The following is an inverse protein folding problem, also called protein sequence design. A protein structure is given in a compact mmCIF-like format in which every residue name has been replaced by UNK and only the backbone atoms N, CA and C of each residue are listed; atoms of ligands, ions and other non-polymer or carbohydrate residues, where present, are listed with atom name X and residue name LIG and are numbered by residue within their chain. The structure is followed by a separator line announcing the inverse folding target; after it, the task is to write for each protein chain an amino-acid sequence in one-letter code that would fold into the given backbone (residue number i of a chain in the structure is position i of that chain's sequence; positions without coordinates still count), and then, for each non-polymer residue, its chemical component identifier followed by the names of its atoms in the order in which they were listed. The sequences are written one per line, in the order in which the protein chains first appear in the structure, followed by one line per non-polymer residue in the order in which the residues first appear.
data_IF_305043988792
#
_entry.id   IF_305043988792
#
_cell.length_a   1.000
_cell.length_b   1.000
_cell.length_c   1.000
_cell.angle_alpha   90.00
_cell.angle_beta   90.00
_cell.angle_gamma   90.00
#
_symmetry.space_group_name_H-M   'P 1'
#
loop_
_entity.id
_entity.type
_entity.pdbx_description
1 polymer ?
#
# COMPACT_ATOMS: atom_id res chain seq x y z
N UNK A 1 -16.06 -59.29 22.80
CA UNK A 1 -15.90 -59.15 21.72
C UNK A 1 -16.95 -57.66 21.05
N UNK A 2 -17.73 -57.34 21.13
CA UNK A 2 -18.71 -56.29 20.78
C UNK A 2 -18.17 -55.59 21.65
N UNK A 3 -18.30 -55.29 22.84
CA UNK A 3 -17.94 -54.47 23.91
C UNK A 3 -16.63 -53.39 23.62
N UNK A 4 -15.53 -54.11 23.25
CA UNK A 4 -14.35 -53.74 23.04
C UNK A 4 -14.39 -53.15 21.75
N UNK A 5 -15.33 -53.08 20.95
CA UNK A 5 -15.22 -52.61 19.90
C UNK A 5 -16.10 -51.22 20.04
N UNK A 6 -16.99 -51.03 20.50
CA UNK A 6 -17.03 -50.11 20.95
C UNK A 6 -16.43 -48.87 22.05
N UNK A 7 -15.17 -49.39 22.47
CA UNK A 7 -14.76 -48.57 23.75
C UNK A 7 -13.63 -48.20 22.68
N UNK A 8 -13.30 -48.53 21.65
CA UNK A 8 -12.29 -48.18 20.21
C UNK A 8 -13.06 -47.11 19.50
N UNK A 9 -13.79 -47.43 19.13
CA UNK A 9 -14.67 -46.33 18.16
C UNK A 9 -15.03 -44.82 18.89
N UNK A 10 -15.28 -44.90 20.43
CA UNK A 10 -15.13 -44.07 21.20
C UNK A 10 -13.74 -43.37 21.94
N UNK A 11 -12.91 -43.78 21.54
CA UNK A 11 -11.45 -43.06 21.70
C UNK A 11 -10.99 -42.68 20.66
N UNK A 12 -11.32 -42.66 19.31
CA UNK A 12 -11.10 -42.40 17.75
C UNK A 12 -11.96 -40.69 17.56
N UNK A 13 -13.19 -40.93 18.57
CA UNK A 13 -13.99 -39.92 18.30
C UNK A 13 -13.69 -39.11 19.14
N UNK A 14 -12.07 -39.08 19.84
CA UNK A 14 -11.74 -38.31 21.05
C UNK A 14 -10.99 -37.71 20.89
N UNK A 15 -9.92 -38.01 19.73
CA UNK A 15 -8.72 -37.60 18.38
C UNK A 15 -9.22 -36.85 17.24
N UNK A 16 -10.45 -37.15 17.08
CA UNK A 16 -11.52 -36.11 16.29
C UNK A 16 -11.26 -34.70 16.66
N UNK A 17 -11.50 -34.26 17.67
CA UNK A 17 -11.00 -32.71 18.26
C UNK A 17 -9.82 -32.37 18.05
N UNK A 18 -9.11 -32.19 17.24
CA UNK A 18 -8.22 -31.04 16.92
C UNK A 18 -9.19 -30.16 16.37
N UNK A 19 -8.29 -28.92 17.56
CA UNK A 19 -9.03 -27.69 16.96
C UNK A 19 -9.17 -27.00 15.24
N UNK A 20 -10.06 -27.18 15.01
CA UNK A 20 -10.21 -27.10 13.46
C UNK A 20 -9.55 -25.61 13.54
N UNK A 21 -8.34 -25.62 12.36
CA UNK A 21 -8.08 -24.44 11.58
C UNK A 21 -9.71 -23.92 11.04
N UNK A 22 -10.82 -22.78 11.70
CA UNK A 22 -12.01 -22.81 11.00
C UNK A 22 -11.77 -22.00 9.89
N UNK A 23 -10.58 -21.00 9.84
CA UNK A 23 -10.27 -20.24 8.13
C UNK A 23 -9.49 -21.05 7.03
N UNK A 24 -9.39 -20.90 6.01
CA UNK A 24 -8.33 -21.12 4.97
C UNK A 24 -7.75 -19.78 4.97
N UNK A 25 -7.93 -19.11 5.57
CA UNK A 25 -7.06 -17.58 5.14
C UNK A 25 -7.09 -17.28 6.79
N UNK A 26 -5.51 -16.06 7.22
CA UNK A 26 -5.58 -15.60 8.01
C UNK A 26 -6.77 -14.72 8.81
N UNK A 27 -7.46 -14.38 9.99
CA UNK A 27 -7.99 -13.85 10.77
C UNK A 27 -7.57 -12.43 11.31
N UNK A 28 -7.67 -11.17 10.91
CA UNK A 28 -6.95 -10.33 11.24
C UNK A 28 -7.43 -9.25 12.95
N UNK A 29 -6.77 -9.63 13.76
CA UNK A 29 -7.14 -9.13 14.71
C UNK A 29 -6.40 -8.15 15.38
N UNK A 30 -6.71 -6.84 15.14
CA UNK A 30 -5.44 -5.67 15.05
C UNK A 30 -5.01 -5.83 16.59
N UNK A 31 -5.39 -5.77 17.26
CA UNK A 31 -4.92 -5.87 18.65
C UNK A 31 -4.66 -6.60 19.86
N UNK A 32 -5.22 -7.41 19.34
CA UNK A 32 -5.49 -9.25 20.26
C UNK A 32 -3.49 -9.30 20.24
N UNK A 33 -3.03 -9.24 19.25
CA UNK A 33 -1.18 -9.95 19.53
C UNK A 33 -0.29 -8.92 19.04
N UNK A 34 -0.21 -7.63 20.10
CA UNK A 34 0.30 -6.71 19.87
C UNK A 34 1.68 -7.06 20.67
N UNK A 35 2.87 -6.96 20.09
CA UNK A 35 4.10 -7.18 20.33
C UNK A 35 4.85 -6.27 20.73
N UNK A 36 5.89 -5.65 20.80
CA UNK A 36 6.97 -4.67 21.29
C UNK A 36 7.21 -4.08 20.21
N UNK A 37 7.77 -2.92 19.50
CA UNK A 37 8.39 -2.39 18.41
C UNK A 37 9.55 -2.81 17.93
N UNK A 38 10.50 -3.01 19.18
CA UNK A 38 11.82 -3.28 19.04
C UNK A 38 11.96 -4.98 18.32
N UNK A 39 10.90 -5.87 19.00
CA UNK A 39 10.51 -7.52 18.74
C UNK A 39 10.34 -6.84 17.64
N UNK A 40 8.92 -6.25 16.75
CA UNK A 40 8.60 -6.49 15.80
C UNK A 40 9.85 -5.60 14.44
N UNK A 41 9.91 -4.83 14.93
CA UNK A 41 11.01 -4.42 13.75
C UNK A 41 12.75 -5.37 13.73
N UNK A 42 12.82 -6.57 14.40
CA UNK A 42 13.82 -7.38 14.59
C UNK A 42 13.35 -8.14 14.09
N UNK A 43 12.29 -8.86 13.43
CA UNK A 43 11.70 -10.18 13.41
C UNK A 43 11.08 -9.28 12.16
N UNK A 44 10.70 -8.20 11.74
CA UNK A 44 10.58 -8.82 10.36
C UNK A 44 11.22 -6.84 9.12
N UNK A 45 11.99 -6.57 10.22
CA UNK A 45 13.18 -5.69 9.37
C UNK A 45 14.10 -6.42 9.04
N UNK A 46 15.06 -6.00 7.76
CA UNK A 46 16.34 -6.00 7.79
C UNK A 46 17.34 -4.75 7.69
N UNK A 47 18.20 -4.44 7.72
CA UNK A 47 19.10 -3.39 7.52
C UNK A 47 18.83 -2.70 6.70
N UNK A 48 18.05 -1.30 7.95
CA UNK A 48 17.39 -0.26 7.05
C UNK A 48 18.63 0.67 6.58
N UNK A 49 18.10 1.71 5.40
CA UNK A 49 18.92 2.67 4.98
C UNK A 49 18.58 3.64 4.86
N UNK A 50 19.30 4.93 5.54
CA UNK A 50 18.25 6.30 5.29
C UNK A 50 19.13 7.10 3.88
N UNK A 51 18.37 7.83 3.43
CA UNK A 51 18.72 8.41 2.47
C UNK A 51 18.03 9.79 2.28
N UNK A 52 18.42 10.62 1.87
CA UNK A 52 18.25 12.16 1.88
C UNK A 52 18.17 12.69 0.08
N UNK A 53 17.02 12.93 -0.24
CA UNK A 53 16.82 13.41 -1.41
C UNK A 53 17.76 14.27 -1.70
N UNK A 54 18.87 15.33 -2.45
CA UNK A 54 19.74 15.91 -2.88
C UNK A 54 18.60 17.26 -3.34
N UNK A 55 19.42 18.71 -2.99
CA UNK A 55 18.16 19.89 -3.40
C UNK A 55 18.55 20.41 -5.00
N UNK A 56 18.71 19.49 -5.98
CA UNK A 56 19.11 20.02 -7.11
C UNK A 56 17.47 19.84 -7.95
N UNK A 57 16.76 19.69 -7.08
CA UNK A 57 15.03 19.82 -7.17
C UNK A 57 14.45 19.90 -6.37
N UNK A 58 13.74 20.52 -5.98
CA UNK A 58 12.50 20.47 -4.64
C UNK A 58 11.12 19.87 -4.86
N UNK A 59 10.96 18.54 -4.05
CA UNK A 59 10.63 17.46 -4.19
C UNK A 59 9.45 17.99 -3.38
N UNK A 60 8.46 17.95 -3.46
CA UNK A 60 7.04 18.00 -2.89
C UNK A 60 6.17 16.91 -2.95
N UNK A 61 5.79 16.36 -1.71
CA UNK A 61 5.06 14.91 -1.38
C UNK A 61 4.63 14.21 -2.51
N UNK A 62 4.86 12.95 -2.89
CA UNK A 62 4.50 11.84 -3.15
C UNK A 62 4.89 10.48 -2.73
N UNK A 63 4.38 9.51 -3.46
CA UNK A 63 4.49 8.11 -2.97
C UNK A 63 6.19 7.51 -3.78
N UNK A 64 6.90 7.61 -3.46
CA UNK A 64 8.36 7.26 -3.85
C UNK A 64 8.23 5.90 -4.45
N UNK A 65 8.89 5.37 -5.47
CA UNK A 65 8.76 3.71 -6.30
C UNK A 65 10.41 3.69 -5.84
N UNK A 66 10.66 2.75 -5.51
CA UNK A 66 12.18 2.08 -6.04
C UNK A 66 11.88 1.83 -7.04
N UNK A 67 13.54 1.46 -7.58
CA UNK A 67 13.26 0.75 -8.78
C UNK A 67 14.79 0.02 -8.19
N UNK A 68 15.46 -1.11 -9.61
CA UNK A 68 15.88 -2.08 -8.96
C UNK A 68 17.63 -1.04 -8.18
N UNK A 69 17.91 0.01 -8.90
CA UNK A 69 19.38 0.92 -8.70
C UNK A 69 18.70 2.37 -8.51
N UNK A 70 17.15 3.05 -8.65
CA UNK A 70 17.28 4.15 -8.86
C UNK A 70 15.79 4.42 -7.92
N UNK A 71 15.49 5.80 -7.59
CA UNK A 71 14.43 6.45 -6.87
C UNK A 71 13.64 6.74 -7.93
N UNK A 72 12.35 6.86 -7.74
CA UNK A 72 11.73 7.60 -8.61
C UNK A 72 10.36 8.35 -7.70
N UNK A 73 9.86 9.30 -7.62
CA UNK A 73 9.29 10.68 -7.37
C UNK A 73 8.57 11.08 -8.64
N UNK A 74 7.27 11.80 -7.68
CA UNK A 74 7.09 12.47 -8.57
C UNK A 74 6.75 14.20 -7.71
N UNK A 75 7.14 14.90 -8.16
CA UNK A 75 6.99 16.56 -7.47
C UNK A 75 5.89 16.93 -8.53
N UNK A 76 5.37 17.39 -7.88
CA UNK A 76 4.22 18.57 -8.24
C UNK A 76 4.57 19.73 -9.35
N UNK A 77 5.89 20.53 -8.92
CA UNK A 77 6.65 21.65 -10.26
C UNK A 77 7.17 21.11 -11.35
N UNK A 78 8.20 19.87 -10.77
CA UNK A 78 8.95 19.45 -11.65
C UNK A 78 8.49 18.01 -12.72
N UNK A 79 7.32 17.37 -11.86
CA UNK A 79 6.89 16.14 -12.55
C UNK A 79 7.74 14.74 -11.81
N UNK A 80 7.92 14.31 -13.19
CA UNK A 80 8.85 12.64 -12.74
C UNK A 80 10.02 13.22 -12.16
N UNK A 81 10.72 12.27 -11.18
CA UNK A 81 11.94 12.72 -11.31
C UNK A 81 12.72 11.01 -11.01
N UNK A 82 13.76 11.19 -11.27
CA UNK A 82 15.36 10.11 -10.93
C UNK A 82 16.44 10.23 -10.17
N UNK A 83 16.79 9.64 -9.31
CA UNK A 83 17.56 9.60 -8.11
C UNK A 83 18.50 8.64 -8.37
N UNK A 84 19.57 8.58 -7.92
CA UNK A 84 20.22 7.07 -7.93
C UNK A 84 19.84 6.46 -6.40
N UNK A 85 20.63 5.62 -5.79
CA UNK A 85 20.04 4.89 -4.55
C UNK A 85 20.05 5.37 -3.32
N UNK A 86 21.62 6.40 -3.78
CA UNK A 86 22.21 7.34 -2.68
C UNK A 86 21.44 8.54 -2.51
N UNK A 87 20.83 8.83 -3.07
CA UNK A 87 19.76 9.87 -3.22
C UNK A 87 20.17 11.13 -4.38
N UNK A 88 20.78 11.04 -5.37
CA UNK A 88 21.33 12.19 -5.90
C UNK A 88 20.58 12.17 -7.08
N UNK A 89 20.05 13.50 -7.69
CA UNK A 89 19.60 13.67 -9.08
C UNK A 89 19.79 12.92 -10.21
N UNK A 90 19.63 12.45 -11.24
CA UNK A 90 20.12 11.87 -12.23
C UNK A 90 19.17 12.44 -13.54
N UNK A 91 17.76 12.71 -13.56
CA UNK A 91 17.17 13.73 -14.41
C UNK A 91 15.86 13.47 -14.62
N UNK A 92 14.89 13.91 -15.29
CA UNK A 92 13.58 14.26 -15.21
C UNK A 92 13.16 13.30 -16.27
N UNK A 93 11.95 12.46 -15.95
CA UNK A 93 11.20 11.57 -17.27
C UNK A 93 9.96 13.01 -17.23
N UNK A 94 10.25 13.18 -18.57
CA UNK A 94 8.86 13.86 -20.13
C UNK A 94 8.92 15.07 -19.55
N UNK A 95 8.34 15.97 -19.42
CA UNK A 95 8.17 17.49 -18.76
C UNK A 95 6.59 17.71 -18.66
N UNK A 96 6.28 18.84 -17.69
CA UNK A 96 5.19 19.55 -17.29
C UNK A 96 4.46 20.02 -18.54
N UNK A 97 3.59 19.54 -19.25
CA UNK A 97 3.23 20.89 -20.36
C UNK A 97 2.22 20.22 -21.39
N UNK A 98 1.84 20.60 -22.61
CA UNK A 98 0.71 19.94 -23.42
C UNK A 98 1.47 19.71 -24.50
N UNK A 99 2.66 19.53 -24.77
CA UNK A 99 2.89 19.07 -25.99
C UNK A 99 2.82 17.35 -26.26
N UNK A 100 2.48 16.83 -27.49
CA UNK A 100 2.56 15.39 -27.75
C UNK A 100 3.73 14.28 -26.27
N UNK A 101 4.97 14.53 -26.05
CA UNK A 101 5.45 14.02 -25.12
C UNK A 101 5.79 14.59 -23.78
N UNK A 102 4.65 15.38 -23.32
CA UNK A 102 4.78 16.14 -21.94
C UNK A 102 3.15 15.23 -21.12
N UNK A 103 3.03 15.65 -19.87
CA UNK A 103 1.69 15.38 -19.25
C UNK A 103 1.56 16.76 -18.88
N UNK A 104 0.09 16.72 -18.50
CA UNK A 104 -0.30 18.51 -18.34
C UNK A 104 0.00 18.18 -16.36
N UNK A 105 -0.21 17.07 -15.45
CA UNK A 105 -0.03 16.91 -14.28
C UNK A 105 -0.16 14.96 -14.05
N UNK A 106 0.45 14.74 -12.97
CA UNK A 106 0.68 13.36 -13.09
C UNK A 106 0.16 13.22 -12.13
N UNK A 107 -1.31 12.24 -11.50
CA UNK A 107 -1.61 12.00 -10.63
C UNK A 107 -1.46 10.42 -10.51
N UNK A 108 -1.21 9.63 -10.86
CA UNK A 108 -0.05 7.92 -10.88
C UNK A 108 0.74 7.62 -11.41
N UNK A 109 1.02 6.83 -11.03
CA UNK A 109 2.84 6.27 -11.66
C UNK A 109 2.61 4.82 -11.74
N UNK A 110 3.22 4.05 -12.70
CA UNK A 110 3.50 2.73 -12.65
C UNK A 110 5.00 2.03 -13.25
N UNK A 111 5.36 1.12 -12.85
CA UNK A 111 6.77 1.05 -13.28
C UNK A 111 6.28 -0.62 -13.62
N UNK A 112 6.96 -0.57 -15.33
CA UNK A 112 7.69 -2.47 -16.02
C UNK A 112 8.88 -2.54 -15.42
N UNK A 113 9.30 -3.39 -14.40
CA UNK A 113 10.71 -3.63 -14.02
C UNK A 113 11.18 -4.45 -15.31
N UNK A 114 9.95 -5.78 -16.02
CA UNK A 114 10.44 -6.59 -16.73
C UNK A 114 11.41 -5.84 -18.24
N UNK A 115 10.27 -4.55 -18.79
CA UNK A 115 10.59 -3.55 -19.72
C UNK A 115 11.42 -2.53 -19.45
N UNK A 116 11.62 -2.13 -18.04
CA UNK A 116 12.30 -0.80 -17.61
C UNK A 116 11.41 0.47 -18.28
N UNK A 117 9.71 0.29 -18.16
CA UNK A 117 9.15 1.41 -18.78
C UNK A 117 8.55 1.85 -17.39
N UNK A 118 8.54 3.20 -17.50
CA UNK A 118 7.15 4.33 -16.83
C UNK A 118 6.00 4.07 -17.24
N UNK A 119 5.29 4.00 -16.14
CA UNK A 119 3.68 4.54 -17.05
C UNK A 119 3.01 5.53 -16.29
N UNK A 120 2.52 6.95 -16.88
CA UNK A 120 2.15 8.32 -16.30
C UNK A 120 0.77 8.34 -16.63
N UNK A 121 -0.24 8.14 -15.68
CA UNK A 121 -1.18 8.73 -15.41
C UNK A 121 -1.82 10.49 -15.23
N UNK A 122 -2.18 10.62 -16.38
CA UNK A 122 -1.76 12.40 -16.10
C UNK A 122 -3.44 12.56 -16.92
N UNK A 123 -3.90 14.20 -16.29
CA UNK A 123 -5.14 14.96 -16.47
C UNK A 123 -5.44 15.11 -17.94
N UNK A 124 -5.65 15.50 -18.63
CA UNK A 124 -7.82 14.02 -18.82
C UNK A 124 -6.72 12.94 -19.07
N UNK A 125 -7.47 12.09 -18.26
CA UNK A 125 -7.12 10.19 -18.76
C UNK A 125 -6.25 9.90 -19.84
N UNK A 126 -5.17 10.21 -19.82
CA UNK A 126 -3.49 10.03 -20.49
C UNK A 126 -3.33 9.45 -19.67
N UNK A 127 -2.55 7.80 -20.63
CA UNK A 127 -1.72 6.79 -20.51
C UNK A 127 -0.13 7.52 -21.23
N UNK A 128 0.61 7.64 -20.40
CA UNK A 128 2.08 7.66 -20.74
C UNK A 128 2.61 6.64 -21.14
N UNK A 129 4.15 6.55 -21.83
CA UNK A 129 4.70 5.28 -21.59
C UNK A 129 6.02 6.11 -21.86
N UNK A 130 6.68 5.80 -20.92
CA UNK A 130 8.75 6.33 -20.92
C UNK A 130 9.18 5.62 -21.07
N UNK A 131 10.62 5.77 -21.60
CA UNK A 131 12.07 4.96 -20.92
C UNK A 131 12.41 5.37 -19.45
N UNK A 132 13.01 4.71 -19.22
CA UNK A 132 13.88 4.96 -18.05
C UNK A 132 14.94 6.14 -18.43
N UNK A 133 15.48 6.42 -19.43
CA UNK A 133 16.24 7.98 -20.03
C UNK A 133 15.47 8.78 -20.42
N UNK A 134 14.15 8.58 -19.95
CA UNK A 134 13.34 9.96 -20.45
C UNK A 134 12.61 10.09 -21.74
N UNK A 135 12.49 9.08 -22.83
CA UNK A 135 12.11 9.42 -23.81
C UNK A 135 10.75 8.96 -23.76
N UNK A 136 9.91 9.35 -24.11
CA UNK A 136 8.08 9.05 -24.31
C UNK A 136 8.27 8.45 -26.08
N UNK A 137 7.46 7.35 -25.14
CA UNK A 137 7.62 5.82 -26.29
C UNK A 137 5.91 5.83 -26.74
N UNK A 138 4.95 6.16 -26.18
CA UNK A 138 3.43 6.03 -26.58
C UNK A 138 2.55 7.21 -25.79
N UNK A 139 1.22 7.42 -26.19
CA UNK A 139 0.85 8.66 -25.61
C UNK A 139 -0.94 7.59 -26.16
N UNK A 140 -1.90 7.08 -25.06
CA UNK A 140 -2.55 6.84 -25.70
C UNK A 140 -4.06 7.34 -24.65
N UNK A 141 -5.08 7.50 -25.01
CA UNK A 141 -6.34 8.61 -24.32
C UNK A 141 -6.98 7.68 -23.53
N UNK A 142 -7.14 7.38 -22.23
CA UNK A 142 -8.42 6.38 -22.15
C UNK A 142 -9.75 6.66 -22.17
N UNK A 143 -10.62 5.83 -22.36
CA UNK A 143 -12.13 6.20 -22.81
C UNK A 143 -12.47 5.70 -20.70
N UNK A 144 -12.63 6.21 -19.83
CA UNK A 144 -12.64 5.84 -18.73
C UNK A 144 -14.64 6.11 -18.41
N UNK A 145 -14.86 4.93 -17.48
CA UNK A 145 -16.21 5.81 -17.54
C UNK A 145 -16.60 6.71 -16.33
N UNK A 146 -17.19 7.66 -17.31
CA UNK A 146 -17.71 8.69 -16.17
C UNK A 146 -16.47 9.02 -15.24
N UNK A 147 -16.90 10.37 -13.88
CA UNK A 147 -15.87 11.23 -13.64
C UNK A 147 -15.25 9.59 -12.32
N UNK A 148 -14.31 8.98 -13.03
CA UNK A 148 -13.35 8.57 -11.90
C UNK A 148 -12.52 9.43 -11.50
N UNK A 149 -12.05 9.16 -10.00
CA UNK A 149 -10.68 9.60 -9.47
C UNK A 149 -10.25 8.68 -9.11
N UNK A 150 -9.11 8.19 -10.05
CA UNK A 150 -8.26 7.00 -9.70
C UNK A 150 -6.72 7.40 -8.86
N UNK A 151 -7.01 7.21 -7.77
CA UNK A 151 -6.29 6.77 -6.35
C UNK A 151 -4.83 6.15 -7.32
N UNK A 152 -4.68 4.86 -7.61
CA UNK A 152 -3.50 4.22 -7.40
C UNK A 152 -3.76 3.47 -8.84
N UNK A 153 -2.40 3.31 -9.55
CA UNK A 153 -2.50 2.64 -10.97
C UNK A 153 -1.20 1.78 -10.54
N UNK A 154 -1.54 0.80 -10.76
CA UNK A 154 -0.41 -0.90 -10.75
C UNK A 154 -0.32 -0.79 -12.24
N UNK A 155 0.79 -1.37 -12.37
CA UNK A 155 0.97 -2.03 -13.60
C UNK A 155 1.58 -3.64 -13.51
N UNK A 156 0.56 -4.89 -14.08
CA UNK A 156 1.29 -6.27 -13.58
C UNK A 156 0.66 -6.97 -14.73
N UNK A 157 1.58 -7.93 -15.42
CA UNK A 157 1.46 -8.81 -16.61
C UNK A 157 0.40 -8.09 -17.46
N UNK A 158 1.27 -6.83 -18.74
CA UNK A 158 -0.07 -6.65 -19.61
C UNK A 158 -0.96 -5.88 -19.18
N UNK A 159 -1.24 -5.63 -17.51
CA UNK A 159 -2.93 -5.19 -17.48
C UNK A 159 -2.07 -3.79 -16.22
N UNK A 160 -3.14 -2.94 -16.73
CA UNK A 160 -3.02 -1.44 -15.50
C UNK A 160 -4.65 -1.83 -14.39
N UNK A 161 -3.86 -1.97 -13.49
CA UNK A 161 -5.04 -1.95 -12.12
C UNK A 161 -5.49 -0.78 -11.87
N UNK A 162 -6.26 0.28 -12.04
CA UNK A 162 -6.57 1.48 -11.57
C UNK A 162 -7.70 1.61 -10.57
N UNK A 163 -7.25 1.87 -9.04
CA UNK A 163 -8.06 1.88 -8.40
C UNK A 163 -8.90 3.39 -8.16
N UNK A 164 -10.02 3.29 -8.09
CA UNK A 164 -10.67 4.34 -7.87
C UNK A 164 -10.80 4.82 -6.39
N UNK A 165 -11.32 6.31 -6.45
CA UNK A 165 -11.34 6.79 -4.55
C UNK A 165 -12.80 6.53 -4.17
N UNK A 166 -13.05 5.69 -3.80
CA UNK A 166 -14.63 5.21 -3.41
C UNK A 166 -15.10 6.57 -2.89
N UNK A 167 -16.38 6.55 -3.22
CA UNK A 167 -17.29 7.37 -2.48
C UNK A 167 -17.37 8.96 -2.85
N UNK A 168 -16.77 9.51 -3.43
CA UNK A 168 -16.13 10.36 -4.28
C UNK A 168 -17.18 10.73 -5.47
N UNK A 169 -17.73 9.74 -5.79
CA UNK A 169 -18.56 9.77 -7.22
C UNK A 169 -19.73 10.71 -7.27
N UNK A 170 -20.00 11.44 -8.02
CA UNK A 170 -21.20 11.98 -8.62
C UNK A 170 -22.67 11.87 -7.39
N UNK A 171 -23.55 12.22 -6.96
CA UNK A 171 -24.24 11.67 -6.14
C UNK A 171 -25.72 11.40 -7.53
N UNK A 172 -26.35 10.54 -7.21
CA UNK A 172 -26.94 9.53 -7.87
C UNK A 172 -26.66 8.57 -8.74
N UNK A 173 -25.69 7.79 -8.42
CA UNK A 173 -25.14 6.69 -9.15
C UNK A 173 -26.11 5.61 -7.74
N UNK A 174 -25.98 4.25 -8.94
CA UNK A 174 -26.47 3.14 -8.06
C UNK A 174 -25.57 2.36 -7.49
N UNK A 175 -24.21 2.42 -8.15
CA UNK A 175 -22.95 1.77 -8.08
C UNK A 175 -21.18 2.41 -8.18
N UNK A 176 -20.35 2.00 -7.09
CA UNK A 176 -19.43 2.78 -6.95
C UNK A 176 -18.13 1.81 -7.73
N UNK A 177 -17.78 2.40 -8.56
CA UNK A 177 -16.43 1.49 -9.02
C UNK A 177 -15.61 1.88 -8.05
N UNK A 178 -15.03 0.50 -7.94
CA UNK A 178 -14.07 0.17 -6.92
C UNK A 178 -12.38 0.03 -8.01
N UNK A 179 -12.62 -0.45 -9.17
CA UNK A 179 -11.52 -0.80 -9.95
C UNK A 179 -11.95 -0.89 -11.57
N UNK A 180 -10.56 -0.79 -12.17
CA UNK A 180 -10.63 -0.64 -13.62
C UNK A 180 -9.45 -1.96 -13.73
N UNK A 181 -9.30 -2.82 -14.80
CA UNK A 181 -8.51 -3.77 -15.32
C UNK A 181 -8.24 -3.21 -16.97
N UNK A 182 -7.15 -2.62 -17.78
CA UNK A 182 -7.12 -1.97 -18.34
C UNK A 182 -5.77 -2.31 -19.35
N UNK A 183 -6.00 -2.83 -20.34
CA UNK A 183 -4.94 -3.53 -20.90
C UNK A 183 -3.99 -2.45 -21.77
N UNK A 184 -2.92 -3.08 -22.11
CA UNK A 184 -2.16 -2.08 -22.58
C UNK A 184 -2.26 -1.20 -23.90
N UNK A 185 -3.38 -1.51 -24.56
CA UNK A 185 -3.93 -0.73 -25.80
C UNK A 185 -4.69 0.20 -24.95
N UNK A 186 -5.10 0.49 -23.91
CA UNK A 186 -6.13 1.62 -23.22
C UNK A 186 -7.21 1.05 -23.00
N UNK A 187 -7.76 -0.22 -22.91
CA UNK A 187 -9.19 -1.24 -23.32
C UNK A 187 -9.30 -1.76 -22.12
N UNK A 188 -10.74 -1.00 -21.37
CA UNK A 188 -11.00 -1.96 -20.47
C UNK A 188 -11.31 -3.56 -20.19
N UNK A 189 -10.67 -4.22 -19.89
CA UNK A 189 -10.95 -5.65 -20.15
C UNK A 189 -11.77 -6.46 -19.01
N UNK A 190 -12.06 -5.63 -17.52
CA UNK A 190 -12.61 -5.89 -16.62
C UNK A 190 -12.85 -4.46 -15.74
N UNK A 191 -14.26 -4.78 -15.10
CA UNK A 191 -14.41 -3.94 -13.51
C UNK A 191 -15.25 -4.98 -12.41
N UNK A 192 -14.78 -3.78 -11.43
CA UNK A 192 -15.29 -3.79 -10.43
C UNK A 192 -16.24 -2.99 -9.67
N UNK A 193 -17.51 -3.26 -9.67
CA UNK A 193 -18.33 -2.39 -8.97
C UNK A 193 -19.21 -2.94 -7.50
N UNK A 194 -19.57 -2.11 -6.74
CA UNK A 194 -20.29 -2.45 -5.94
C UNK A 194 -21.29 -1.64 -5.78
N UNK A 195 -22.40 -2.29 -4.67
CA UNK A 195 -23.84 -1.39 -4.89
C UNK A 195 -23.60 -0.48 -3.96
N UNK A 196 -24.34 0.79 -4.21
CA UNK A 196 -24.44 1.76 -3.47
C UNK A 196 -25.08 1.49 -1.91
N UNK A 197 -26.33 0.73 -2.28
CA UNK A 197 -27.06 -0.29 -1.03
C UNK A 197 -26.42 -0.67 -0.50
N UNK A 198 -25.07 -1.38 -0.47
CA UNK A 198 -24.51 -2.41 0.31
C UNK A 198 -23.30 -1.74 1.54
N UNK A 199 -22.97 -0.31 0.64
CA UNK A 199 -21.68 0.93 1.05
C UNK A 199 -22.16 1.50 2.09
N UNK A 200 -23.75 1.58 2.01
CA UNK A 200 -24.46 2.79 2.91
C UNK A 200 -24.13 3.76 2.90
N UNK A 201 -23.29 4.14 1.90
CA UNK A 201 -22.19 5.63 1.70
C UNK A 201 -23.45 7.03 2.22
N UNK A 202 -22.25 7.67 3.12
CA UNK A 202 -22.75 8.56 3.79
C UNK A 202 -23.42 9.79 2.96
N UNK A 203 -24.75 10.48 3.44
CA UNK A 203 -25.07 11.36 2.30
C UNK A 203 -24.84 12.89 2.50
N UNK A 204 -24.00 13.05 3.87
CA UNK A 204 -22.94 14.20 3.89
C UNK A 204 -22.45 13.43 5.36
N UNK A 205 -20.75 13.32 4.79
CA UNK A 205 -19.41 12.84 5.58
C UNK A 205 -17.88 13.56 5.13
N UNK A 206 -17.11 12.82 5.78
CA UNK A 206 -15.54 13.02 5.35
C UNK A 206 -15.25 11.39 4.93
N UNK A 207 -14.80 10.92 3.78
CA UNK A 207 -14.72 9.69 2.95
C UNK A 207 -13.40 9.72 3.35
N UNK A 208 -13.35 8.09 3.94
CA UNK A 208 -11.55 7.66 3.75
C UNK A 208 -11.66 7.18 2.56
N UNK A 209 -10.70 7.62 1.71
CA UNK A 209 -10.30 6.92 0.29
C UNK A 209 -9.79 5.43 0.49
N UNK A 210 -10.33 4.81 0.29
CA UNK A 210 -10.13 3.21 0.54
C UNK A 210 -9.75 2.09 -0.13
N UNK A 211 -9.25 2.62 -1.73
CA UNK A 211 -8.69 1.31 -2.55
C UNK A 211 -6.69 1.84 -2.03
N UNK A 212 -6.49 0.60 -1.79
CA UNK A 212 -5.15 0.06 -1.25
C UNK A 212 -4.60 -1.09 -2.20
N UNK A 213 -3.57 -1.07 -3.06
CA UNK A 213 -3.11 -2.02 -3.78
C UNK A 213 -1.64 -2.34 -3.64
N UNK A 214 -1.29 -3.17 -4.02
CA UNK A 214 0.25 -3.12 -4.68
C UNK A 214 0.82 -4.66 -5.18
N UNK A 215 1.49 -4.43 -5.78
CA UNK A 215 2.05 -5.84 -6.57
C UNK A 215 2.53 -6.70 -6.13
N UNK A 216 1.96 -8.16 -5.81
CA UNK A 216 2.24 -9.34 -5.60
C UNK A 216 3.26 -9.71 -6.32
N UNK A 217 4.05 -11.01 -5.76
CA UNK A 217 4.12 -12.40 -7.10
C UNK A 217 3.37 -12.91 -7.36
N UNK A 218 1.81 -12.57 -7.26
CA UNK A 218 1.21 -13.73 -7.98
C UNK A 218 -0.07 -12.55 -8.62
N UNK A 219 0.25 -11.04 -8.98
CA UNK A 219 -0.92 -10.72 -8.92
C UNK A 219 -0.83 -8.99 -8.45
N UNK A 220 -1.65 -8.45 -8.49
CA UNK A 220 -1.88 -7.29 -7.08
C UNK A 220 -2.94 -7.73 -6.09
N UNK A 221 -2.45 -7.42 -4.92
CA UNK A 221 -3.57 -7.42 -3.21
C UNK A 221 -3.72 -6.45 -3.37
N UNK A 222 -5.42 -6.45 -2.98
CA UNK A 222 -6.38 -5.47 -2.95
C UNK A 222 -7.06 -5.71 -1.59
N UNK A 223 -7.59 -4.02 -1.14
CA UNK A 223 -8.16 -3.88 0.41
C UNK A 223 -8.57 -2.80 0.38
N UNK A 224 -9.89 -2.61 0.88
CA UNK A 224 -10.62 -1.47 1.41
C UNK A 224 -11.29 -1.23 2.72
N UNK A 225 -11.58 0.06 2.85
CA UNK A 225 -12.22 -0.05 4.58
C UNK A 225 -13.46 -0.15 4.94
N UNK A 226 -14.24 -0.69 3.63
CA UNK A 226 -15.62 -1.30 4.00
C UNK A 226 -15.94 -2.34 3.46
N UNK A 227 -14.80 -3.41 3.32
CA UNK A 227 -14.79 -4.76 2.93
C UNK A 227 -13.81 -5.14 3.95
N UNK A 228 -14.72 -6.08 4.53
CA UNK A 228 -13.58 -6.86 5.78
C UNK A 228 -12.77 -7.99 5.06
N UNK A 229 -12.72 -8.35 4.00
CA UNK A 229 -11.62 -8.81 3.29
C UNK A 229 -10.95 -8.72 2.35
N UNK A 230 -9.73 -9.36 2.53
CA UNK A 230 -8.56 -8.72 1.70
C UNK A 230 -8.29 -9.50 0.28
N UNK A 231 -8.58 -9.38 -0.40
CA UNK A 231 -8.03 -9.70 -2.01
C UNK A 231 -6.83 -10.14 -2.66
N UNK A 232 -6.45 -10.94 -3.20
CA UNK A 232 -5.13 -11.32 -4.02
C UNK A 232 -6.03 -11.11 -5.52
N UNK A 233 -5.63 -10.70 -6.56
CA UNK A 233 -6.30 -10.32 -8.12
C UNK A 233 -5.29 -11.13 -8.76
N UNK A 234 -5.44 -11.97 -9.38
CA UNK A 234 -4.50 -12.26 -10.80
C UNK A 234 -5.28 -11.89 -12.42
N UNK A 235 -5.14 -12.92 -12.97
CA UNK A 235 -5.26 -13.00 -14.24
C UNK A 235 -7.09 -13.30 -14.51
N UNK A 236 -7.04 -14.06 -13.39
CA UNK A 236 -8.62 -15.42 -13.78
C UNK A 236 -9.11 -15.24 -12.76
N UNK A 237 -8.96 -14.86 -11.52
CA UNK A 237 -9.36 -14.77 -10.15
C UNK A 237 -9.17 -13.91 -9.01
N UNK A 238 -10.57 -13.85 -8.45
CA UNK A 238 -9.94 -12.58 -7.16
C UNK A 238 -10.28 -13.94 -5.93
N UNK A 239 -9.14 -14.19 -4.79
CA UNK A 239 -8.98 -15.13 -4.23
C UNK A 239 -9.02 -14.20 -2.82
N UNK A 240 -9.37 -14.58 -1.53
CA UNK A 240 -9.35 -14.08 -0.83
C UNK A 240 -7.93 -14.40 0.35
N UNK A 241 -7.35 -13.64 0.84
CA UNK A 241 -6.16 -13.81 1.37
C UNK A 241 -6.19 -13.78 3.04
N UNK A 242 -6.79 -12.56 3.46
CA UNK A 242 -7.35 -12.70 4.88
C UNK A 242 -8.52 -11.88 5.06
N UNK A 243 -9.23 -12.02 5.84
CA UNK A 243 -10.15 -11.03 6.96
C UNK A 243 -9.87 -10.24 8.25
N UNK A 244 -10.20 -9.39 8.11
CA UNK A 244 -10.29 -8.55 9.43
C UNK A 244 -11.18 -9.11 10.34
N UNK A 245 -11.04 -9.73 11.42
CA UNK A 245 -11.80 -10.12 12.52
C UNK A 245 -13.17 -9.23 12.45
N UNK A 246 -14.65 -9.89 13.23
CA UNK A 246 -15.71 -8.77 13.55
C UNK A 246 -15.23 -7.96 14.63
N UNK A 247 -15.65 -6.48 14.89
CA UNK A 247 -15.05 -5.72 15.81
C UNK A 247 -15.46 -4.78 15.72
N UNK A 248 -15.54 -3.52 16.99
CA UNK A 248 -15.73 -2.40 16.66
C UNK A 248 -14.85 -1.09 15.97
N UNK A 249 -13.62 -2.03 16.02
CA UNK A 249 -12.67 -1.34 15.42
C UNK A 249 -12.66 -0.85 13.31
N UNK A 250 -13.80 -1.88 13.23
CA UNK A 250 -14.39 -1.72 11.63
C UNK A 250 -14.76 -0.61 11.52
N UNK A 251 -14.59 -0.05 10.05
CA UNK A 251 -15.76 0.92 9.76
C UNK A 251 -16.57 0.77 9.20
N UNK A 252 -17.73 1.29 9.84
CA UNK A 252 -19.13 1.50 9.16
C UNK A 252 -19.70 2.86 8.23
N UNK A 253 -20.45 2.41 8.00
CA UNK A 253 -21.29 3.75 7.28
C UNK A 253 -21.63 4.84 8.12
N UNK A 254 -22.13 4.41 9.31
CA UNK A 254 -22.59 4.98 10.28
C UNK A 254 -21.18 5.79 10.83
N UNK A 255 -20.03 5.62 10.52
CA UNK A 255 -18.82 5.73 11.32
C UNK A 255 -18.36 6.75 9.85
N UNK A 256 -18.79 6.89 8.67
CA UNK A 256 -18.49 7.82 7.71
C UNK A 256 -19.16 9.04 7.67
N UNK A 257 -20.03 9.02 8.25
CA UNK A 257 -21.22 10.42 8.43
C UNK A 257 -20.69 11.45 9.22
N UNK A 258 -19.53 11.07 10.42
CA UNK A 258 -19.12 12.06 11.19
C UNK A 258 -17.66 12.23 10.85
N UNK A 259 -17.79 14.28 10.39
CA UNK A 259 -16.32 14.82 9.89
C UNK A 259 -15.51 14.44 10.88
N UNK A 260 -15.27 14.08 12.11
CA UNK A 260 -14.06 13.67 13.09
C UNK A 260 -14.54 12.11 14.17
N UNK A 261 -15.48 11.79 13.50
CA UNK A 261 -15.65 10.19 14.26
C UNK A 261 -14.69 9.26 14.86
N UNK A 262 -13.68 8.94 13.46
CA UNK A 262 -13.20 7.80 13.43
C UNK A 262 -12.22 7.33 14.73
N UNK A 263 -12.37 7.60 15.94
CA UNK A 263 -11.94 7.29 17.14
C UNK A 263 -11.64 5.49 17.38
N UNK A 264 -10.46 4.95 17.53
CA UNK A 264 -10.47 3.39 17.69
C UNK A 264 -10.53 2.88 16.64
N UNK A 265 -11.17 2.94 15.31
CA UNK A 265 -11.28 2.40 14.27
C UNK A 265 -9.98 2.20 13.16
N UNK A 266 -9.42 1.14 12.53
CA UNK A 266 -8.84 0.45 12.04
C UNK A 266 -8.75 1.66 10.17
N UNK A 267 -8.20 2.56 10.54
CA UNK A 267 -7.96 3.39 8.71
C UNK A 267 -6.95 2.75 8.18
N UNK A 268 -7.11 1.76 7.31
CA UNK A 268 -6.30 1.01 6.70
C UNK A 268 -5.13 2.41 5.92
N UNK A 269 -3.60 1.86 5.55
CA UNK A 269 -2.85 2.89 4.63
C UNK A 269 -1.75 2.44 3.96
N UNK A 270 -1.58 0.85 3.69
CA UNK A 270 -1.21 0.29 2.43
C UNK A 270 -0.60 -1.15 3.04
N UNK A 271 -0.96 -1.97 1.86
CA UNK A 271 -0.64 -3.12 1.68
C UNK A 271 0.47 -3.78 1.00
N UNK A 272 0.90 -5.20 1.36
CA UNK A 272 1.56 -5.76 0.84
C UNK A 272 1.93 -7.27 0.67
N UNK A 273 2.21 -8.51 -0.22
CA UNK A 273 1.90 -9.27 -0.25
C UNK A 273 3.49 -10.01 -1.24
N UNK A 274 3.69 -11.22 -0.09
CA UNK A 274 4.82 -11.57 -0.57
C UNK A 274 4.53 -13.10 -0.72
N UNK A 275 5.13 -14.00 -1.21
CA UNK A 275 4.66 -15.50 -1.47
C UNK A 275 3.80 -16.18 0.22
N UNK A 276 4.78 -16.03 1.19
CA UNK A 276 4.25 -16.43 2.93
C UNK A 276 3.38 -15.51 3.78
N UNK A 277 3.88 -14.16 3.60
CA UNK A 277 3.00 -13.07 4.48
C UNK A 277 2.48 -12.47 3.99
N UNK A 278 1.72 -11.31 4.31
CA UNK A 278 0.67 -10.51 4.17
C UNK A 278 1.09 -9.64 5.01
N UNK A 279 2.08 -7.80 4.53
CA UNK A 279 1.96 -7.18 5.19
C UNK A 279 0.40 -5.97 5.41
N UNK A 280 0.00 -5.30 6.66
CA UNK A 280 -0.92 -4.71 6.35
C UNK A 280 -0.51 -3.55 7.29
N UNK A 281 -0.46 -2.01 6.21
CA UNK A 281 -0.31 -0.69 7.73
C UNK A 281 -1.55 -0.07 7.81
N UNK A 282 -1.72 0.44 9.14
CA UNK A 282 -2.99 0.84 9.09
C UNK A 282 -3.18 1.73 10.28
N UNK A 283 -3.47 2.75 10.54
CA UNK A 283 -3.57 4.16 11.54
C UNK A 283 -4.69 3.85 12.58
N UNK A 284 -4.99 4.75 14.08
CA UNK A 284 -6.13 4.85 15.06
C UNK A 284 -5.94 6.37 15.01
N UNK A 285 -7.04 6.87 15.44
CA UNK A 285 -7.07 8.31 15.36
C UNK A 285 -8.00 8.01 17.16
N UNK A 286 -7.37 8.75 18.48
CA UNK A 286 -7.27 8.80 19.17
C UNK A 286 -8.31 10.38 19.94
N UNK A 287 -8.81 10.60 20.88
CA UNK A 287 -9.06 11.54 21.53
C UNK A 287 -8.26 12.63 22.30
N UNK A 288 -7.31 11.65 22.69
CA UNK A 288 -6.17 11.82 23.54
C UNK A 288 -4.84 12.24 23.43
N UNK A 289 -4.32 11.38 22.56
CA UNK A 289 -3.27 11.26 22.06
C UNK A 289 -3.11 10.98 20.48
N UNK A 290 -1.85 11.54 20.15
CA UNK A 290 -1.29 11.67 18.63
C UNK A 290 -2.13 10.12 17.83
N UNK A 291 -2.27 10.57 16.93
CA UNK A 291 -2.53 9.28 15.88
C UNK A 291 -1.40 8.58 15.93
N UNK A 292 -1.75 6.75 16.25
CA UNK A 292 -0.55 6.13 16.12
C UNK A 292 -1.10 4.86 15.04
N UNK A 293 0.26 4.79 14.09
CA UNK A 293 0.78 3.83 12.77
C UNK A 293 0.78 2.42 13.61
N UNK A 294 0.14 1.46 12.72
CA UNK A 294 0.89 -0.26 13.39
C UNK A 294 1.11 -0.54 11.62
N UNK A 295 1.98 -1.88 11.96
CA UNK A 295 2.13 -2.39 10.89
C UNK A 295 2.10 -4.41 11.18
N UNK A 296 0.60 -4.45 10.61
CA UNK A 296 0.15 -6.02 11.06
C UNK A 296 0.89 -7.25 9.75
N UNK A 297 1.70 -8.22 10.39
CA UNK A 297 2.20 -9.22 9.38
C UNK A 297 1.04 -10.30 10.11
N UNK A 298 0.96 -10.33 8.61
CA UNK A 298 -0.38 -12.28 8.59
C UNK A 298 0.70 -12.96 8.05
N UNK A 299 1.10 -14.50 8.82
CA UNK A 299 1.65 -15.38 8.29
C UNK A 299 0.86 -16.30 7.45
N UNK A 300 1.36 -16.53 6.08
CA UNK A 300 -0.17 -17.64 5.69
C UNK A 300 0.21 -18.92 5.82
N UNK A 301 0.70 -19.16 6.68
CA UNK A 301 0.93 -20.70 7.06
C UNK A 301 0.62 -20.91 8.94
N UNK A 302 0.36 -19.96 9.48
CA UNK A 302 -0.72 -19.73 11.13
C UNK A 302 -1.50 -18.77 10.17
N UNK A 303 -2.63 -18.91 11.80
CA UNK A 303 -3.56 -18.31 12.24
C UNK A 303 -3.57 -17.35 12.61
N UNK A 304 -2.55 -16.89 13.50
CA UNK A 304 -2.56 -15.33 14.26
C UNK A 304 -1.77 -14.55 13.32
N UNK A 305 -1.88 -13.76 13.64
CA UNK A 305 -1.46 -12.18 12.74
C UNK A 305 -0.37 -11.93 14.16
N UNK A 306 0.68 -10.79 13.95
CA UNK A 306 1.27 -9.91 15.10
C UNK A 306 1.15 -8.72 14.38
N UNK A 307 1.18 -7.58 15.38
CA UNK A 307 0.82 -5.99 14.94
C UNK A 307 1.94 -5.10 15.42
N UNK A 308 2.61 -4.46 15.35
CA UNK A 308 3.27 -3.22 16.37
C UNK A 308 3.60 -2.26 15.29
N UNK A 309 3.55 -1.37 16.68
CA UNK A 309 3.37 0.67 16.56
C UNK A 309 4.79 0.95 16.00
N UNK A 310 4.39 1.32 14.59
CA UNK A 310 5.30 2.10 13.89
C UNK A 310 6.03 3.29 14.75
N UNK A 311 7.33 3.63 14.93
CA UNK A 311 7.57 4.89 15.73
C UNK A 311 8.25 5.94 14.46
N UNK A 312 8.64 5.55 13.45
CA UNK A 312 9.46 6.73 12.48
C UNK A 312 8.39 7.89 12.61
N UNK A 313 8.95 9.06 12.56
CA UNK A 313 8.42 10.45 12.69
C UNK A 313 8.04 10.61 10.77
N UNK A 314 7.30 9.98 10.14
CA UNK A 314 6.84 9.48 8.78
C UNK A 314 5.59 10.53 8.37
N UNK A 315 5.78 11.69 7.30
CA UNK A 315 4.84 11.72 6.75
C UNK A 315 3.47 10.87 6.36
N UNK A 316 4.36 9.68 5.29
CA UNK A 316 3.81 9.15 4.56
C UNK A 316 4.14 7.50 4.76
N UNK A 317 4.10 6.42 4.95
CA UNK A 317 4.49 5.47 3.99
C UNK A 317 3.72 4.38 2.98
N UNK A 318 4.81 3.46 2.44
CA UNK A 318 4.47 2.67 1.27
C UNK A 318 4.91 1.92 0.87
N UNK A 319 4.65 0.52 0.51
CA UNK A 319 5.16 -0.69 0.01
C UNK A 319 5.42 -0.75 -1.00
N UNK A 320 6.82 -1.21 -1.61
CA UNK A 320 7.46 -1.42 -2.84
C UNK A 320 8.29 -2.96 -3.05
N UNK A 321 7.77 -3.39 -4.50
CA UNK A 321 8.59 -4.36 -4.69
C UNK A 321 9.36 -4.12 -5.98
N UNK A 322 10.85 -4.86 -5.69
CA UNK A 322 11.87 -5.04 -6.60
C UNK A 322 11.51 -6.28 -8.18
N UNK A 323 12.14 -6.01 -9.22
CA UNK A 323 12.30 -7.66 -9.96
C UNK A 323 12.69 -8.82 -9.13
N UNK A 324 13.88 -8.25 -8.43
CA UNK A 324 14.17 -9.80 -7.66
C UNK A 324 13.73 -10.26 -6.87
N UNK A 325 11.84 -9.77 -6.42
CA UNK A 325 11.29 -10.33 -5.49
C UNK A 325 11.38 -9.54 -4.20
N UNK A 326 12.48 -8.76 -3.96
CA UNK A 326 12.39 -8.12 -2.92
C UNK A 326 11.67 -7.29 -2.25
N UNK A 327 11.10 -7.04 -1.04
CA UNK A 327 10.10 -6.09 -0.67
C UNK A 327 10.38 -5.08 0.18
N UNK A 328 10.31 -4.35 0.23
CA UNK A 328 10.53 -2.75 1.55
C UNK A 328 9.56 -2.19 1.52
N UNK A 329 9.95 -1.54 2.45
CA UNK A 329 8.47 -0.20 3.21
C UNK A 329 9.14 0.69 3.82
N UNK A 330 9.16 1.92 2.60
CA UNK A 330 9.20 3.37 2.71
C UNK A 330 8.92 4.24 3.29
N UNK A 331 9.47 4.89 4.54
CA UNK A 331 8.75 5.80 5.40
C UNK A 331 9.36 7.09 4.39
N UNK A 332 8.34 8.01 4.07
CA UNK A 332 9.09 9.45 3.79
C UNK A 332 9.21 9.96 5.13
N UNK A 333 9.84 10.53 5.49
CA UNK A 333 9.90 11.79 6.75
C UNK A 333 10.21 12.79 6.82
N UNK A 334 10.09 13.82 7.29
CA UNK A 334 10.21 15.62 7.37
C UNK A 334 11.41 15.67 8.40
N UNK A 335 12.92 15.92 7.71
CA UNK A 335 14.05 15.84 7.77
C UNK A 335 14.50 16.51 9.09
N UNK A 336 13.83 17.38 9.79
CA UNK A 336 14.18 18.19 10.91
C UNK A 336 13.56 16.99 11.87
N UNK A 337 11.82 16.18 11.65
CA UNK A 337 11.77 15.58 12.56
C UNK A 337 12.40 14.04 12.50
N UNK A 338 12.99 13.47 11.45
CA UNK A 338 13.80 12.22 11.65
C UNK A 338 15.09 12.87 11.75
N UNK A 339 16.22 13.78 11.95
CA UNK A 339 17.07 13.85 12.63
C UNK A 339 16.87 14.32 14.22
N UNK A 340 15.67 14.98 14.50
CA UNK A 340 15.94 14.84 16.09
C UNK A 340 15.30 13.88 16.57
N UNK A 341 14.74 12.74 15.86
CA UNK A 341 13.79 11.57 15.92
C UNK A 341 15.68 10.73 16.22
N UNK A 342 16.64 10.48 15.52
CA UNK A 342 17.41 9.70 14.96
C UNK A 342 19.22 10.19 16.24
N UNK A 343 19.14 11.40 16.42
CA UNK A 343 19.59 11.71 17.76
C UNK A 343 19.11 11.44 19.16
N UNK A 344 18.09 11.08 19.21
CA UNK A 344 17.56 10.75 20.97
C UNK A 344 17.74 9.00 20.89
N UNK A 345 18.41 8.67 19.92
CA UNK A 345 18.48 7.27 20.29
C UNK A 345 20.21 6.74 20.99
N UNK A 346 19.85 6.04 21.54
CA UNK A 346 21.36 5.33 22.13
C UNK A 346 22.10 4.81 21.50
N UNK A 347 22.24 4.41 20.53
CA UNK A 347 23.22 3.92 19.30
C UNK A 347 23.77 5.24 18.33
N UNK A 348 24.93 4.95 18.78
CA UNK A 348 26.06 6.05 17.66
C UNK A 348 25.93 6.00 16.42
N UNK A 349 25.35 5.01 15.68
CA UNK A 349 25.52 5.09 14.61
C UNK A 349 24.59 5.36 13.74
N UNK A 350 23.15 5.41 14.49
CA UNK A 350 21.66 6.06 14.50
C UNK A 350 21.78 7.50 14.62
N UNK A 351 22.52 8.35 15.53
CA UNK A 351 23.35 9.33 15.91
C UNK A 351 23.58 10.40 14.87
N UNK A 352 24.75 9.55 14.12
CA UNK A 352 25.71 9.65 13.29
C UNK A 352 25.01 9.86 11.95
N UNK A 353 23.87 9.23 11.53
CA UNK A 353 22.84 9.32 10.14
C UNK A 353 22.07 10.60 10.55
N UNK A 354 21.50 10.56 12.00
CA UNK A 354 21.12 11.93 12.02
C UNK A 354 21.62 13.32 12.14
N UNK A 355 22.76 13.45 12.25
CA UNK A 355 23.91 14.65 12.00
C UNK A 355 23.93 15.29 10.57
N UNK A 356 23.62 13.67 9.64
CA UNK A 356 24.51 13.88 8.16
C UNK A 356 23.54 14.68 7.52
N UNK A 357 21.78 14.80 8.14
CA UNK A 357 20.81 15.06 7.77
C UNK A 357 20.57 16.42 7.34
N UNK A 358 20.78 17.10 6.23
CA UNK A 358 20.16 18.64 5.97
C UNK A 358 18.94 18.69 6.09
N UNK A 359 18.65 19.60 7.56
CA UNK A 359 17.28 20.03 8.20
C UNK A 359 16.06 20.43 7.29
N UNK A 360 16.92 21.10 6.74
CA UNK A 360 16.14 22.41 5.75
C UNK A 360 16.08 21.88 4.21
N UNK A 361 16.54 20.57 3.77
CA UNK A 361 16.61 19.90 2.34
C UNK A 361 15.15 19.50 2.09
N UNK A 362 15.04 18.86 0.81
CA UNK A 362 14.17 17.51 0.34
C UNK A 362 14.05 16.54 1.63
N UNK A 363 13.22 15.76 1.96
CA UNK A 363 12.60 14.89 2.51
C UNK A 363 13.66 13.26 2.08
N UNK A 364 13.54 12.69 3.46
CA UNK A 364 14.54 11.77 3.58
C UNK A 364 13.52 10.30 3.91
N UNK A 365 14.24 9.66 2.70
CA UNK A 365 13.48 7.98 2.85
C UNK A 365 14.31 7.49 3.89
N UNK A 366 13.38 6.73 4.62
CA UNK A 366 14.27 5.41 5.31
C UNK A 366 13.41 4.61 4.64
N UNK A 367 14.31 3.62 4.22
CA UNK A 367 14.00 2.34 3.36
C UNK A 367 14.37 1.18 4.28
N UNK A 368 13.41 0.56 4.52
CA UNK A 368 12.86 -0.76 5.12
C UNK A 368 13.20 -2.10 4.07
N UNK A 369 13.63 -3.01 3.90
CA UNK A 369 14.21 -4.09 3.27
C UNK A 369 13.02 -5.09 4.65
N UNK A 370 11.92 -5.92 3.76
CA UNK A 370 11.38 -6.59 4.89
C UNK A 370 12.02 -8.20 4.73
N UNK A 371 11.28 -8.71 5.85
CA UNK A 371 12.97 -9.98 5.87
C UNK A 371 11.84 -11.40 4.75
N UNK A 372 12.79 -11.82 4.10
CA UNK A 372 11.80 -13.05 3.88
C UNK A 372 12.27 -13.65 4.78
N UNK A 373 11.64 -14.55 5.61
CA UNK A 373 11.50 -14.89 6.72
C UNK A 373 11.09 -16.85 6.09
N UNK A 374 12.05 -17.54 5.26
CA UNK A 374 11.83 -18.94 4.82
C UNK A 374 11.56 -19.88 5.37
#
# INVERSE_FOLDING_TARGET
MKLLFYVFIIFFLLEACSEKKDSFYPVIHPMKHLIDSQEGEKDYFDDVKIVQLDNQQIVLFNEPILLDSMIMVNSFKDGILLYDIEGKFLRKIGGIGNGPQEYNSSYSMAWDAERNLIYVLSKPDILLTYSLGGQCLSRIRLDLPGELIVRTCVYHHNFFYLMNSVGLAEQGRENEMLWLKVDTLGQIVEQKTLSLSELRLPEHGSLFQGDYCSVSAKGIVYGNHYCDTIYSINETENIPVAIWAKGDFRLTSEDAEVTFGHYGKVIFQAIDETTDKLFVRWCSFYHDKPVEHFLTVCDKKESENRTFRENYPMMNANFCSLRSGRHFLIYVCEPFALSSFLNRSDNEELRDEGDKIDKEGNFVLVIVPLKNIM
#
